data_IF_436512262778
#
_entry.id   IF_436512262778
#
_cell.length_a   1.000
_cell.length_b   1.000
_cell.length_c   1.000
_cell.angle_alpha   90.00
_cell.angle_beta   90.00
_cell.angle_gamma   90.00
#
_symmetry.space_group_name_H-M   'P 1'
#
loop_
_entity.id
_entity.type
_entity.pdbx_description
1 polymer ?
#
# COMPACT_ATOMS: atom_id res chain seq x y z
N UNK A 1 33.03 14.08 12.25
CA UNK A 1 32.61 14.55 10.74
C UNK A 1 30.96 14.29 10.96
N UNK A 2 30.52 15.55 10.92
CA UNK A 2 29.09 16.47 10.72
C UNK A 2 28.39 15.85 9.19
N UNK A 3 28.15 14.60 8.64
CA UNK A 3 27.36 15.02 7.62
C UNK A 3 26.36 16.14 7.10
N UNK A 4 26.48 17.32 6.65
CA UNK A 4 26.05 17.86 6.03
C UNK A 4 24.96 17.32 5.08
N UNK A 5 23.91 17.07 4.96
CA UNK A 5 22.60 16.99 4.14
C UNK A 5 22.76 17.91 3.04
N UNK A 6 22.91 17.75 1.77
CA UNK A 6 22.36 19.03 1.12
C UNK A 6 21.04 18.70 0.64
N UNK A 7 20.35 20.01 0.80
CA UNK A 7 18.99 20.59 1.02
C UNK A 7 18.40 19.53 -0.63
N UNK A 8 17.60 18.65 -0.21
CA UNK A 8 17.18 17.92 -1.39
C UNK A 8 15.78 18.75 -2.33
N UNK A 9 16.41 18.89 -3.01
CA UNK A 9 15.33 19.72 -4.43
C UNK A 9 14.40 18.50 -4.57
N UNK A 10 13.00 18.98 -3.97
CA UNK A 10 11.63 18.39 -3.54
C UNK A 10 11.14 16.82 -4.52
N UNK A 11 11.72 16.62 -5.23
CA UNK A 11 11.51 15.69 -6.60
C UNK A 11 12.97 15.13 -6.71
N UNK A 12 14.04 15.18 -6.48
CA UNK A 12 15.55 14.50 -6.39
C UNK A 12 15.19 12.72 -6.03
N UNK A 13 14.82 12.70 -4.62
CA UNK A 13 14.42 11.36 -3.73
C UNK A 13 13.99 10.43 -5.00
N UNK A 14 12.86 10.72 -5.89
CA UNK A 14 12.29 9.49 -6.18
C UNK A 14 12.81 9.63 -7.94
N UNK A 15 14.42 9.93 -7.91
CA UNK A 15 15.07 9.73 -9.15
C UNK A 15 16.74 9.05 -8.28
N UNK A 16 16.37 8.36 -6.59
CA UNK A 16 17.51 8.13 -6.13
C UNK A 16 17.94 6.79 -6.81
N UNK A 17 18.90 6.04 -7.19
CA UNK A 17 19.69 5.51 -7.93
C UNK A 17 19.27 4.18 -6.85
N UNK A 18 19.63 4.51 -5.71
CA UNK A 18 19.29 3.32 -4.30
C UNK A 18 17.82 3.01 -4.86
N UNK A 19 16.68 4.29 -4.47
CA UNK A 19 15.26 3.54 -4.91
C UNK A 19 15.03 2.62 -5.69
N UNK A 20 15.38 2.93 -7.10
CA UNK A 20 15.65 1.86 -7.99
C UNK A 20 16.25 0.96 -8.02
N UNK A 21 17.56 0.74 -7.42
CA UNK A 21 18.15 -0.17 -6.98
C UNK A 21 16.76 -1.72 -6.05
N UNK A 22 16.58 -0.69 -5.19
CA UNK A 22 15.75 -1.76 -3.97
C UNK A 22 14.50 -2.38 -4.67
N UNK A 23 13.69 -1.56 -6.10
CA UNK A 23 12.55 -1.76 -6.74
C UNK A 23 13.28 -2.83 -7.40
N UNK A 24 14.11 -2.83 -8.11
CA UNK A 24 14.23 -3.84 -9.11
C UNK A 24 14.66 -4.95 -8.04
N UNK A 25 15.46 -4.91 -7.66
CA UNK A 25 15.49 -6.04 -6.17
C UNK A 25 14.43 -6.69 -5.54
N UNK A 26 13.48 -5.98 -5.44
CA UNK A 26 12.29 -6.13 -5.09
C UNK A 26 10.71 -7.15 -6.23
N UNK A 27 11.28 -6.55 -7.46
CA UNK A 27 10.65 -6.90 -8.45
C UNK A 27 11.22 -8.50 -8.82
N UNK A 28 12.73 -8.80 -8.67
CA UNK A 28 12.80 -9.94 -8.80
C UNK A 28 12.87 -11.05 -8.04
N UNK A 29 12.38 -10.62 -6.52
CA UNK A 29 12.28 -11.18 -5.51
C UNK A 29 10.74 -11.91 -5.68
N UNK A 30 9.83 -10.83 -6.55
CA UNK A 30 8.45 -11.14 -6.61
C UNK A 30 8.21 -11.82 -8.26
N UNK A 31 8.95 -12.00 -9.24
CA UNK A 31 8.95 -12.54 -10.27
C UNK A 31 8.99 -13.65 -9.66
N UNK A 32 10.56 -14.03 -8.85
CA UNK A 32 10.84 -15.50 -8.41
C UNK A 32 9.69 -16.14 -7.58
N UNK A 33 8.16 -15.66 -7.36
CA UNK A 33 7.42 -15.86 -6.00
C UNK A 33 8.12 -16.17 -4.62
N UNK A 34 9.32 -15.32 -4.48
CA UNK A 34 10.29 -15.62 -3.07
C UNK A 34 9.54 -15.75 -1.54
N UNK A 35 8.01 -15.28 -1.63
CA UNK A 35 6.94 -15.10 -0.48
C UNK A 35 5.96 -15.07 -1.18
N UNK A 36 5.32 -16.35 0.19
CA UNK A 36 3.99 -16.48 -0.26
C UNK A 36 2.86 -16.22 0.78
N UNK A 37 3.29 -15.28 2.05
CA UNK A 37 2.63 -14.17 2.79
C UNK A 37 1.48 -13.68 1.95
N UNK A 38 0.24 -13.49 2.15
CA UNK A 38 -0.61 -12.42 1.69
C UNK A 38 -0.30 -10.97 1.96
N UNK A 39 0.10 -10.65 2.56
CA UNK A 39 -0.19 -9.58 3.51
C UNK A 39 1.12 -8.87 2.27
N UNK A 40 2.19 -9.83 2.88
CA UNK A 40 3.49 -8.82 2.58
C UNK A 40 3.58 -9.23 1.04
N UNK A 41 2.94 -9.60 0.27
CA UNK A 41 3.03 -9.90 -1.31
C UNK A 41 2.30 -8.54 -1.67
N UNK A 42 1.07 -8.45 -1.24
CA UNK A 42 0.11 -7.01 -1.67
C UNK A 42 1.01 -5.91 -1.84
N UNK A 43 1.16 -5.48 -0.06
CA UNK A 43 2.12 -4.66 0.54
C UNK A 43 3.06 -4.83 -0.59
N UNK A 44 4.16 -5.23 -1.01
CA UNK A 44 5.51 -5.07 -1.58
C UNK A 44 4.70 -4.45 -3.37
N UNK A 45 3.23 -4.95 -3.88
CA UNK A 45 2.98 -4.66 -5.06
C UNK A 45 2.32 -2.86 -4.60
N UNK A 46 1.81 -2.89 -3.92
CA UNK A 46 1.05 -1.69 -3.40
C UNK A 46 2.67 -0.47 -3.47
N UNK A 47 3.37 -0.55 -2.66
CA UNK A 47 4.92 -0.07 -2.59
C UNK A 47 5.76 0.04 -3.90
N UNK A 48 5.44 -1.00 -4.81
CA UNK A 48 6.12 -0.87 -6.46
C UNK A 48 5.23 -0.06 -7.24
N UNK A 49 3.68 0.17 -6.85
CA UNK A 49 2.91 0.69 -7.57
C UNK A 49 3.13 2.54 -7.41
N UNK A 50 3.63 2.72 -6.17
CA UNK A 50 4.49 4.20 -5.66
C UNK A 50 5.01 4.92 -6.71
N UNK A 51 6.49 3.79 -7.26
CA UNK A 51 7.24 4.34 -8.16
C UNK A 51 6.97 4.94 -9.41
N UNK A 52 7.31 5.45 -10.38
CA UNK A 52 7.35 5.87 -11.45
C UNK A 52 8.83 5.66 -12.17
N UNK A 53 9.45 4.90 -13.32
CA UNK A 53 10.70 5.22 -13.88
C UNK A 53 10.47 6.11 -14.97
N UNK A 54 9.70 7.04 -14.90
CA UNK A 54 9.65 7.96 -16.48
C UNK A 54 8.61 7.37 -17.70
N UNK A 55 8.58 7.91 -19.04
CA UNK A 55 7.84 7.24 -20.15
C UNK A 55 8.03 6.20 -20.90
N UNK A 56 9.60 5.69 -20.08
CA UNK A 56 10.08 4.44 -20.70
C UNK A 56 9.89 3.13 -20.25
N UNK A 57 8.86 2.91 -18.71
CA UNK A 57 8.67 1.80 -18.35
C UNK A 57 7.21 1.77 -18.93
N UNK A 58 7.07 1.47 -20.36
CA UNK A 58 5.93 1.28 -21.00
C UNK A 58 4.72 0.10 -20.94
N UNK A 59 5.82 -0.97 -20.30
CA UNK A 59 4.67 -2.39 -19.96
C UNK A 59 4.14 -2.54 -18.22
N UNK A 60 5.37 -2.44 -17.42
CA UNK A 60 5.14 -2.24 -15.63
C UNK A 60 4.94 -0.59 -15.13
N UNK A 61 4.71 0.44 -15.61
CA UNK A 61 3.71 1.58 -15.48
C UNK A 61 3.16 1.59 -13.92
N UNK A 62 2.98 2.46 -13.41
CA UNK A 62 2.02 2.55 -11.99
C UNK A 62 0.93 2.43 -12.41
N UNK A 63 0.50 2.17 -13.74
CA UNK A 63 -1.22 1.52 -13.57
C UNK A 63 -1.16 -0.17 -13.65
N UNK A 64 0.15 -0.52 -14.36
CA UNK A 64 0.51 -2.23 -14.42
C UNK A 64 0.36 -2.45 -12.89
N UNK A 65 1.27 -1.59 -12.22
CA UNK A 65 1.92 -2.43 -10.60
C UNK A 65 0.12 -2.33 -9.69
N UNK A 66 -0.47 -0.95 -9.86
CA UNK A 66 -1.82 -0.67 -9.02
C UNK A 66 -2.62 -2.31 -9.60
N UNK A 67 -3.19 -2.76 -10.60
CA UNK A 67 -3.86 -3.89 -11.35
C UNK A 67 -3.26 -4.82 -10.36
N UNK A 68 -2.05 -5.17 -10.51
CA UNK A 68 -1.57 -6.14 -9.97
C UNK A 68 -1.85 -6.15 -8.36
N UNK A 69 -1.97 -4.88 -7.69
CA UNK A 69 -2.23 -4.68 -6.42
C UNK A 69 -3.61 -5.40 -6.03
N UNK A 70 -4.57 -4.94 -7.06
CA UNK A 70 -6.06 -4.92 -6.89
C UNK A 70 -6.24 -5.99 -6.98
N UNK A 71 -5.93 -6.85 -7.89
CA UNK A 71 -6.28 -8.71 -8.30
C UNK A 71 -5.56 -9.35 -7.39
N UNK A 72 -4.37 -9.48 -6.95
CA UNK A 72 -3.81 -10.46 -5.63
C UNK A 72 -4.60 -9.88 -4.85
N UNK A 73 -5.10 -8.56 -3.98
CA UNK A 73 -5.77 -8.16 -2.92
C UNK A 73 -7.08 -9.08 -2.97
N UNK A 74 -7.95 -9.14 -4.35
CA UNK A 74 -9.34 -9.68 -4.30
C UNK A 74 -9.24 -11.09 -4.11
N UNK A 75 -8.20 -11.61 -4.88
CA UNK A 75 -7.60 -13.24 -5.07
C UNK A 75 -7.37 -13.79 -3.70
N UNK A 76 -6.64 -13.05 -2.62
CA UNK A 76 -6.43 -13.49 -1.61
C UNK A 76 -7.56 -12.91 -0.52
N UNK A 77 -8.78 -12.59 -0.66
CA UNK A 77 -9.93 -12.43 -0.47
C UNK A 77 -10.13 -11.22 0.60
N UNK A 78 -9.09 -10.42 0.37
CA UNK A 78 -9.14 -9.15 1.14
C UNK A 78 -10.38 -7.72 1.07
N UNK A 79 -11.01 -8.71 -0.17
CA UNK A 79 -12.32 -7.85 -0.31
C UNK A 79 -13.62 -8.35 0.15
N UNK A 80 -13.46 -9.18 1.20
CA UNK A 80 -14.86 -9.24 2.14
C UNK A 80 -14.36 -9.50 3.49
N UNK A 81 -15.00 -9.27 4.21
CA UNK A 81 -15.24 -8.69 6.07
C UNK A 81 -14.58 -9.43 6.43
N UNK A 82 -13.70 -8.95 7.40
CA UNK A 82 -13.17 -10.21 8.59
C UNK A 82 -13.64 -9.72 9.85
N UNK A 83 -14.63 -9.21 10.23
CA UNK A 83 -15.31 -8.90 11.58
C UNK A 83 -16.02 -10.05 11.98
N UNK A 84 -16.01 -11.13 11.63
CA UNK A 84 -16.77 -12.39 12.06
C UNK A 84 -15.70 -13.68 12.23
N UNK A 85 -14.46 -12.99 11.46
CA UNK A 85 -13.38 -13.97 11.22
C UNK A 85 -12.25 -13.97 12.38
N UNK A 86 -12.02 -15.81 12.81
CA UNK A 86 -11.41 -15.82 13.84
C UNK A 86 -9.65 -15.39 13.74
N UNK A 87 -9.05 -14.05 12.90
CA UNK A 87 -7.96 -13.16 12.94
C UNK A 87 -8.06 -12.32 14.32
N UNK A 88 -6.82 -12.25 14.98
CA UNK A 88 -6.94 -11.60 16.05
C UNK A 88 -7.34 -9.86 15.90
N UNK A 89 -7.72 -9.21 16.38
CA UNK A 89 -7.81 -7.63 16.13
C UNK A 89 -6.56 -6.65 15.48
N UNK A 90 -5.20 -7.34 16.26
CA UNK A 90 -4.14 -6.97 15.56
C UNK A 90 -3.62 -7.31 14.14
N UNK A 91 -4.43 -7.84 13.42
CA UNK A 91 -3.86 -8.58 12.14
C UNK A 91 -5.41 -8.41 11.24
N UNK A 92 -6.71 -7.70 11.94
CA UNK A 92 -7.92 -7.48 11.34
C UNK A 92 -7.61 -5.73 11.09
N UNK A 93 -7.22 -4.87 11.71
CA UNK A 93 -7.06 -3.60 11.32
C UNK A 93 -5.98 -3.50 10.44
N UNK A 94 -4.19 -4.22 10.15
CA UNK A 94 -3.79 -3.94 9.09
C UNK A 94 -4.29 -4.59 7.72
N UNK A 95 -5.05 -5.74 7.77
CA UNK A 95 -5.58 -6.11 6.80
C UNK A 95 -7.02 -5.52 6.38
N UNK A 96 -7.59 -4.71 6.90
CA UNK A 96 -8.70 -3.40 6.31
C UNK A 96 -7.96 -2.03 5.61
N UNK A 97 -6.60 -1.63 6.16
CA UNK A 97 -5.71 -1.08 5.64
C UNK A 97 -5.22 -1.44 4.22
N UNK A 98 -4.77 -2.60 3.86
CA UNK A 98 -4.05 -3.01 3.21
C UNK A 98 -5.02 -3.28 1.89
N UNK A 99 -6.35 -3.54 2.40
CA UNK A 99 -7.58 -3.63 1.45
C UNK A 99 -8.04 -2.09 0.73
N UNK A 100 -7.84 -1.26 1.81
CA UNK A 100 -7.93 0.37 1.18
C UNK A 100 -7.44 0.99 0.54
N UNK A 101 -6.00 0.83 0.67
CA UNK A 101 -4.89 0.96 0.39
C UNK A 101 -5.27 1.43 -1.69
N UNK A 102 -5.09 0.30 -2.11
CA UNK A 102 -4.99 0.10 -3.47
C UNK A 102 -6.10 0.26 -4.06
N UNK A 103 -7.65 0.16 -3.46
CA UNK A 103 -8.51 1.12 -3.71
C UNK A 103 -8.91 2.06 -4.31
N UNK A 104 -8.23 2.97 -2.92
CA UNK A 104 -8.19 4.56 -3.13
C UNK A 104 -6.91 5.13 -4.01
N UNK A 105 -6.10 4.46 -4.48
CA UNK A 105 -5.14 4.20 -5.31
C UNK A 105 -5.69 4.10 -7.10
N UNK A 106 -6.25 3.32 -7.27
CA UNK A 106 -6.97 2.47 -8.41
C UNK A 106 -8.33 4.27 -8.63
N UNK A 107 -8.70 4.74 -8.25
CA UNK A 107 -9.48 5.59 -8.40
C UNK A 107 -8.36 6.63 -8.59
N UNK A 108 -7.25 7.49 -8.32
CA UNK A 108 -6.42 8.30 -7.90
C UNK A 108 -5.74 8.00 -9.35
N UNK A 109 -5.48 6.49 -9.99
CA UNK A 109 -5.13 6.48 -11.43
C UNK A 109 -6.29 6.77 -12.55
N UNK A 110 -7.45 6.16 -11.87
CA UNK A 110 -8.22 6.47 -13.43
C UNK A 110 -7.99 7.64 -13.39
N UNK A 111 -8.49 8.47 -12.55
CA UNK A 111 -8.42 9.95 -12.81
C UNK A 111 -7.26 10.52 -13.24
N UNK A 112 -5.89 10.44 -13.22
CA UNK A 112 -4.93 11.26 -13.75
C UNK A 112 -4.85 10.37 -15.00
N UNK A 113 -4.97 9.26 -15.47
CA UNK A 113 -4.50 8.86 -16.47
C UNK A 113 -5.91 8.16 -17.54
N UNK A 114 -6.75 8.37 -16.76
CA UNK A 114 -8.05 8.28 -17.73
C UNK A 114 -8.52 6.34 -18.01
N UNK A 115 -7.69 5.96 -17.41
CA UNK A 115 -8.03 4.46 -17.56
C UNK A 115 -9.40 3.48 -16.74
N UNK A 116 -9.80 2.45 -16.47
CA UNK A 116 -10.64 1.62 -16.63
C UNK A 116 -10.08 0.95 -14.73
N UNK A 117 -11.55 1.89 -13.98
CA UNK A 117 -11.19 1.14 -12.55
C UNK A 117 -11.69 -0.53 -12.74
N UNK A 118 -10.59 -1.06 -11.58
CA UNK A 118 -10.35 -2.84 -11.68
C UNK A 118 -11.61 -3.21 -10.42
N UNK A 119 -11.40 -1.86 -9.31
CA UNK A 119 -12.64 -2.87 -8.67
C UNK A 119 -13.79 -2.28 -8.23
N UNK A 120 -15.12 -3.30 -8.55
CA UNK A 120 -15.99 -3.06 -8.07
C UNK A 120 -16.78 -3.01 -6.73
N UNK A 121 -17.11 -2.13 -6.01
CA UNK A 121 -17.02 -1.77 -4.67
C UNK A 121 -18.45 -2.76 -4.30
N UNK A 122 -19.39 -2.54 -5.31
CA UNK A 122 -20.47 -3.67 -4.71
C UNK A 122 -20.27 -4.99 -4.99
N UNK A 123 -19.04 -5.86 -5.06
CA UNK A 123 -18.62 -6.95 -4.56
C UNK A 123 -17.94 -6.89 -3.46
N UNK A 124 -17.78 -5.99 -2.52
CA UNK A 124 -17.10 -5.57 -1.25
C UNK A 124 -17.47 -5.71 -0.31
N UNK A 125 -17.49 -6.39 0.73
CA UNK A 125 -18.09 -6.20 1.96
C UNK A 125 -17.48 -5.95 2.94
N UNK A 126 -16.27 -5.23 2.89
CA UNK A 126 -15.19 -4.74 3.84
C UNK A 126 -15.74 -3.45 4.29
N UNK A 127 -15.57 -3.47 5.49
CA UNK A 127 -16.18 -2.37 6.78
C UNK A 127 -15.54 -1.23 6.25
N UNK A 128 -15.54 -0.12 6.57
CA UNK A 128 -14.80 1.37 6.22
C UNK A 128 -14.36 1.33 7.08
N UNK A 129 -12.88 2.25 7.07
CA UNK A 129 -11.92 2.51 8.29
C UNK A 129 -12.27 3.59 8.98
N UNK A 130 -11.64 3.55 10.60
CA UNK A 130 -11.89 4.04 11.04
C UNK A 130 -10.28 4.88 11.60
N UNK A 131 -10.59 5.75 12.73
CA UNK A 131 -9.05 6.33 13.32
C UNK A 131 -8.55 5.23 14.07
N UNK A 132 -9.12 3.98 14.67
CA UNK A 132 -8.78 3.28 15.55
C UNK A 132 -7.77 2.15 14.83
N UNK A 133 -8.44 2.45 13.46
CA UNK A 133 -7.95 1.14 12.54
C UNK A 133 -6.25 1.42 12.22
N UNK A 134 -6.06 2.42 12.66
CA UNK A 134 -4.28 3.47 12.34
C UNK A 134 -3.52 3.14 13.36
N UNK A 135 -4.26 2.39 15.06
CA UNK A 135 -3.39 2.66 15.75
C UNK A 135 -3.24 0.91 16.37
N UNK A 136 -2.36 0.62 16.01
CA UNK A 136 -1.31 -0.95 16.19
C UNK A 136 -1.48 -0.78 17.96
N UNK A 137 -2.01 -1.89 18.21
CA UNK A 137 -1.91 -2.33 19.51
C UNK A 137 -0.88 -3.60 19.26
N UNK A 138 -0.03 -3.23 19.60
CA UNK A 138 0.91 -4.77 19.30
C UNK A 138 1.45 -4.58 21.08
N UNK A 139 1.00 -5.54 21.82
CA UNK A 139 1.61 -5.68 23.15
C UNK A 139 2.65 -6.65 23.09
N UNK A 140 2.77 -7.89 22.16
CA UNK A 140 3.72 -8.28 21.77
C UNK A 140 5.51 -7.60 21.26
N UNK A 141 4.87 -6.13 20.49
CA UNK A 141 6.16 -5.75 20.62
C UNK A 141 7.04 -4.62 21.06
N UNK A 142 6.34 -4.86 22.37
CA UNK A 142 6.87 -3.80 23.20
C UNK A 142 8.17 -3.65 23.60
N UNK A 143 9.03 -4.67 23.63
CA UNK A 143 10.42 -5.36 23.94
C UNK A 143 11.66 -4.69 22.54
N UNK A 144 11.13 -4.72 21.31
CA UNK A 144 11.63 -4.16 20.02
C UNK A 144 11.24 -3.01 19.91
N UNK A 145 12.03 -1.99 20.02
CA UNK A 145 11.64 -0.57 19.53
C UNK A 145 12.02 -0.99 18.28
N UNK A 146 11.26 -1.37 17.55
CA UNK A 146 11.06 -1.35 15.76
C UNK A 146 9.82 -0.10 15.78
N UNK A 147 10.47 1.56 16.01
CA UNK A 147 9.32 2.28 15.79
C UNK A 147 7.74 2.00 15.67
N UNK A 148 7.06 2.03 17.14
CA UNK A 148 5.89 2.10 16.80
C UNK A 148 5.57 3.47 16.36
N UNK A 149 5.34 3.55 14.62
CA UNK A 149 4.61 4.61 13.89
C UNK A 149 3.98 5.29 14.38
N UNK A 150 3.53 6.45 14.75
CA UNK A 150 2.52 7.32 15.51
C UNK A 150 1.79 7.93 14.20
N UNK A 151 1.11 7.87 13.72
CA UNK A 151 0.19 8.20 11.98
C UNK A 151 -0.23 9.40 12.54
N UNK A 152 0.22 10.59 11.78
CA UNK A 152 -0.22 11.96 12.22
C UNK A 152 -2.16 12.06 11.50
N UNK A 153 -2.75 12.83 12.94
CA UNK A 153 -3.98 13.04 12.34
C UNK A 153 -4.65 13.02 11.36
N UNK A 154 -3.83 14.58 10.75
CA UNK A 154 -4.24 14.93 9.87
C UNK A 154 -4.15 13.73 8.34
N UNK A 155 -2.78 13.01 8.50
CA UNK A 155 -2.92 11.86 7.34
C UNK A 155 -4.10 10.98 7.28
N UNK A 156 -4.16 10.72 8.10
CA UNK A 156 -5.32 9.86 9.14
C UNK A 156 -6.55 10.10 8.10
N UNK A 157 -6.68 11.61 8.48
CA UNK A 157 -8.37 11.88 8.49
C UNK A 157 -8.08 11.97 6.73
N UNK A 158 -7.37 12.54 5.90
CA UNK A 158 -7.07 12.84 5.10
C UNK A 158 -7.27 11.11 3.98
N UNK A 159 -6.74 10.44 4.54
CA UNK A 159 -7.30 8.68 3.47
C UNK A 159 -8.39 8.32 4.17
N UNK A 160 -9.02 8.34 5.34
CA UNK A 160 -10.08 8.00 5.70
C UNK A 160 -11.20 9.04 4.69
N UNK A 161 -10.91 10.46 4.36
CA UNK A 161 -12.40 10.90 3.09
C UNK A 161 -11.58 10.02 1.82
N UNK A 162 -11.03 10.10 1.61
CA UNK A 162 -10.23 9.30 0.49
C UNK A 162 -11.37 8.05 -0.16
N UNK A 163 -10.95 7.59 1.05
CA UNK A 163 -11.89 5.95 1.04
C UNK A 163 -13.52 6.14 0.89
N UNK A 164 -14.24 7.31 1.69
CA UNK A 164 -15.63 8.03 1.28
C UNK A 164 -16.01 8.46 0.79
N UNK A 165 -15.18 8.73 -0.76
CA UNK A 165 -15.38 9.13 -2.00
C UNK A 165 -15.11 8.13 -3.05
N UNK A 166 -14.82 6.45 -2.32
CA UNK A 166 -14.45 5.72 -3.47
C UNK A 166 -16.08 4.84 -3.77
#
# INVERSE_FOLDING_TARGET
>A
MRIEQPALDGRKWIYSPYIVYVLQRARALYDANFKTDRVTVVQSLILMGWHWDGADDVVKNVYYWGCRANIVAQDTGMHRSVQASLLRNADKKPWKRVWWTPVTRDYSIAVAFGCLLIINLDDCDVEKLHHDDFIDQDEDFAGLAVHTYTPDPVHVHFFLRSTEHA
#
